data_IF_551997039194
#
_entry.id   IF_551997039194
#
_cell.length_a   1.000
_cell.length_b   1.000
_cell.length_c   1.000
_cell.angle_alpha   90.00
_cell.angle_beta   90.00
_cell.angle_gamma   90.00
#
_symmetry.space_group_name_H-M   'P 1'
#
loop_
_entity.id
_entity.type
_entity.pdbx_description
1 polymer ?
#
# COMPACT_ATOMS: atom_id res chain seq x y z
N UNK A 1 -24.74 6.37 -18.17
CA UNK A 1 -23.90 6.37 -19.13
C UNK A 1 -23.17 5.28 -18.66
N UNK A 2 -22.20 4.79 -19.27
CA UNK A 2 -21.05 3.48 -18.77
C UNK A 2 -19.76 4.28 -19.19
N UNK A 3 -18.97 4.38 -18.34
CA UNK A 3 -18.15 4.97 -17.97
C UNK A 3 -16.55 3.78 -18.54
N UNK A 4 -15.76 3.91 -19.06
CA UNK A 4 -14.06 3.65 -19.42
C UNK A 4 -13.88 4.24 -18.37
N UNK A 5 -13.13 2.69 -17.89
CA UNK A 5 -12.05 3.46 -16.87
C UNK A 5 -10.79 2.84 -16.99
N UNK A 6 -9.57 3.39 -17.38
CA UNK A 6 -7.99 2.69 -17.13
C UNK A 6 -7.15 3.15 -16.42
N UNK A 7 -6.70 2.34 -15.80
CA UNK A 7 -5.60 2.44 -14.65
C UNK A 7 -4.46 1.79 -15.20
N UNK A 8 -3.36 2.88 -15.20
CA UNK A 8 -1.62 2.76 -15.38
C UNK A 8 -0.98 2.76 -14.01
N UNK A 9 -0.34 1.43 -13.72
CA UNK A 9 0.67 1.68 -12.96
C UNK A 9 1.97 1.63 -13.33
N UNK A 10 2.92 2.20 -12.78
CA UNK A 10 4.13 2.09 -13.52
C UNK A 10 5.02 3.06 -12.95
N UNK A 11 5.96 2.30 -12.74
CA UNK A 11 7.45 3.17 -12.03
C UNK A 11 8.00 4.31 -12.92
N UNK A 12 8.04 3.99 -14.05
CA UNK A 12 8.58 4.84 -15.55
C UNK A 12 8.35 4.66 -16.35
N UNK A 13 7.96 5.99 -17.21
CA UNK A 13 7.08 5.88 -18.55
C UNK A 13 8.24 6.54 -19.47
N UNK A 14 8.41 5.61 -20.77
CA UNK A 14 9.76 6.33 -21.41
C UNK A 14 9.06 7.56 -22.65
N UNK A 15 9.29 9.05 -22.77
CA UNK A 15 9.24 9.97 -23.29
C UNK A 15 8.27 9.86 -24.41
N UNK A 16 8.33 9.00 -25.26
CA UNK A 16 7.75 8.73 -26.01
C UNK A 16 6.57 7.60 -26.59
N UNK A 17 5.79 7.17 -24.74
CA UNK A 17 4.80 6.85 -24.31
C UNK A 17 4.14 8.07 -23.64
N UNK A 18 4.73 8.80 -22.89
CA UNK A 18 4.28 10.17 -22.36
C UNK A 18 3.64 10.72 -23.50
N UNK A 19 4.35 11.80 -24.50
CA UNK A 19 4.16 11.52 -26.11
C UNK A 19 2.55 11.13 -26.66
N UNK A 20 2.74 9.99 -26.79
CA UNK A 20 1.16 9.28 -27.14
C UNK A 20 -0.06 9.60 -26.21
N UNK A 21 0.05 9.60 -25.01
CA UNK A 21 -0.79 9.78 -23.71
C UNK A 21 -1.59 11.27 -24.08
N UNK A 22 -0.16 12.06 -24.27
CA UNK A 22 -0.63 13.25 -24.76
C UNK A 22 -1.79 13.93 -25.72
N UNK A 23 -1.48 12.59 -27.11
CA UNK A 23 -2.40 12.83 -28.04
C UNK A 23 -3.83 12.31 -27.26
N UNK A 24 -3.78 11.30 -26.43
CA UNK A 24 -5.12 10.72 -26.11
C UNK A 24 -5.95 11.36 -25.33
N UNK A 25 -4.85 12.08 -24.41
CA UNK A 25 -5.91 13.10 -23.12
C UNK A 25 -6.37 14.58 -23.87
N UNK A 26 -5.59 15.07 -25.05
CA UNK A 26 -6.23 16.04 -26.09
C UNK A 26 -7.50 15.99 -26.60
N UNK A 27 -8.07 15.06 -27.04
CA UNK A 27 -9.17 14.43 -27.08
C UNK A 27 -10.12 13.43 -26.35
N UNK A 28 -10.35 13.20 -25.46
CA UNK A 28 -10.72 12.14 -24.57
C UNK A 28 -12.06 11.71 -25.12
N UNK A 29 -12.54 10.85 -25.14
CA UNK A 29 -13.81 10.33 -25.47
C UNK A 29 -14.38 10.82 -23.97
N UNK A 30 -16.03 11.64 -23.90
CA UNK A 30 -16.63 12.08 -22.68
C UNK A 30 -16.59 10.90 -21.74
N UNK A 31 -16.86 9.59 -22.00
CA UNK A 31 -16.69 8.68 -21.08
C UNK A 31 -15.71 8.13 -20.26
N UNK A 32 -14.85 8.45 -20.69
CA UNK A 32 -13.18 7.96 -20.62
C UNK A 32 -12.30 8.89 -19.40
N UNK A 33 -12.03 7.82 -18.30
CA UNK A 33 -11.34 8.01 -17.09
C UNK A 33 -9.90 8.11 -16.85
N UNK A 34 -8.32 8.58 -16.74
CA UNK A 34 -7.66 7.69 -16.73
C UNK A 34 -7.03 7.80 -15.21
N UNK A 35 -6.38 6.97 -14.71
CA UNK A 35 -5.60 6.64 -13.75
C UNK A 35 -3.89 6.26 -13.59
N UNK A 36 -3.68 7.43 -13.53
CA UNK A 36 -2.08 6.79 -13.53
C UNK A 36 -1.29 6.91 -12.17
N UNK A 37 -1.34 5.85 -11.79
CA UNK A 37 -0.39 5.34 -10.31
C UNK A 37 1.15 5.54 -10.56
N UNK A 38 1.93 6.29 -10.05
CA UNK A 38 2.81 6.95 -10.03
C UNK A 38 4.31 7.01 -9.13
N UNK A 39 5.29 6.38 -9.09
CA UNK A 39 6.13 6.69 -6.97
C UNK A 39 6.18 8.20 -7.09
N UNK A 40 6.38 9.10 -8.03
CA UNK A 40 6.24 10.69 -8.00
C UNK A 40 6.01 11.07 -9.12
N UNK A 41 5.30 12.53 -9.21
CA UNK A 41 5.44 13.34 -9.95
C UNK A 41 6.12 14.11 -10.94
N UNK A 42 7.40 13.58 -10.57
CA UNK A 42 8.82 14.11 -11.56
C UNK A 42 9.03 12.77 -12.62
N UNK A 43 8.29 11.65 -12.31
CA UNK A 43 8.11 10.80 -13.52
C UNK A 43 7.73 11.40 -14.44
N UNK A 44 6.87 12.19 -14.37
CA UNK A 44 5.77 12.79 -15.86
C UNK A 44 6.72 13.79 -16.29
N UNK A 45 6.71 13.85 -17.73
CA UNK A 45 7.33 15.33 -18.27
C UNK A 45 5.65 16.27 -17.70
N UNK A 46 6.48 17.64 -17.13
CA UNK A 46 5.82 18.64 -17.41
C UNK A 46 4.35 19.01 -18.02
N UNK A 47 4.57 18.76 -19.30
CA UNK A 47 3.04 18.96 -20.59
C UNK A 47 2.83 17.83 -20.16
N UNK A 48 2.38 16.78 -19.82
CA UNK A 48 1.68 15.33 -19.11
C UNK A 48 0.70 15.52 -18.31
N UNK A 49 1.97 15.71 -17.00
CA UNK A 49 1.41 16.30 -15.90
C UNK A 49 0.31 17.95 -15.25
N UNK A 50 0.52 18.47 -16.22
CA UNK A 50 -0.54 19.54 -16.18
C UNK A 50 -1.99 18.97 -16.70
N UNK A 51 -1.95 18.24 -16.94
CA UNK A 51 -3.39 17.69 -17.18
C UNK A 51 -3.82 16.58 -17.02
N UNK A 52 -3.40 16.42 -15.44
CA UNK A 52 -3.64 15.26 -14.92
C UNK A 52 -3.91 16.44 -13.58
N UNK A 53 -5.45 15.85 -12.49
CA UNK A 53 -5.10 16.14 -10.95
C UNK A 53 -4.90 15.10 -10.55
N UNK A 54 -3.71 15.92 -9.55
CA UNK A 54 -2.75 15.52 -9.20
C UNK A 54 -3.09 14.36 -7.99
N UNK A 55 -3.49 13.33 -6.74
CA UNK A 55 -4.14 13.45 -5.77
C UNK A 55 -2.33 12.63 -5.20
N UNK A 56 -2.05 13.29 -4.04
CA UNK A 56 -1.21 12.93 -3.43
C UNK A 56 -1.50 12.13 -2.71
N UNK A 57 -1.57 10.76 -2.35
CA UNK A 57 -1.70 10.15 -1.42
C UNK A 57 -0.55 9.92 -0.43
N UNK A 58 -0.86 10.58 0.83
CA UNK A 58 0.40 10.55 1.92
C UNK A 58 0.37 9.09 2.24
N UNK A 59 1.43 8.44 2.18
CA UNK A 59 1.71 6.66 2.82
C UNK A 59 2.23 7.49 3.83
N UNK A 60 1.62 7.56 5.05
CA UNK A 60 2.03 8.06 6.65
C UNK A 60 3.32 7.73 6.78
N UNK A 61 4.51 8.23 6.82
CA UNK A 61 5.67 7.58 6.80
C UNK A 61 5.79 6.40 8.12
N UNK A 62 5.96 5.34 6.87
CA UNK A 62 6.58 3.88 7.52
C UNK A 62 7.22 4.32 9.20
N UNK A 63 6.84 3.87 10.28
CA UNK A 63 7.82 3.95 10.71
C UNK A 63 8.95 3.36 10.81
N UNK A 64 9.71 3.07 10.13
CA UNK A 64 10.65 1.64 9.94
C UNK A 64 11.59 1.45 11.17
N UNK A 65 11.63 2.38 12.07
CA UNK A 65 12.36 2.05 13.79
C UNK A 65 11.50 0.91 14.30
N UNK A 66 9.92 1.30 13.83
CA UNK A 66 8.69 0.65 14.81
C UNK A 66 8.52 -0.67 14.30
N UNK A 67 8.67 -0.90 13.03
CA UNK A 67 8.49 -2.30 12.27
C UNK A 67 10.11 -3.19 12.52
N UNK A 68 11.09 -2.37 12.14
CA UNK A 68 12.45 -3.01 12.71
C UNK A 68 12.53 -3.78 14.37
N UNK A 69 11.54 -2.91 15.00
CA UNK A 69 11.83 -3.14 16.25
C UNK A 69 10.30 -4.85 16.74
N UNK A 70 9.66 -4.28 16.04
CA UNK A 70 8.49 -5.55 16.11
C UNK A 70 8.99 -6.99 14.61
N UNK A 71 9.65 -6.59 14.01
CA UNK A 71 10.40 -8.12 13.32
C UNK A 71 11.20 -8.40 14.25
N UNK A 72 12.15 -7.80 14.75
CA UNK A 72 13.34 -8.63 15.97
C UNK A 72 12.32 -9.14 17.20
N UNK A 73 10.99 -9.05 17.40
CA UNK A 73 10.68 -9.28 18.47
C UNK A 73 10.32 -11.13 18.44
N UNK A 74 10.37 -12.22 19.07
CA UNK A 74 9.85 -13.62 18.95
C UNK A 74 8.32 -13.52 19.55
N UNK A 75 7.55 -14.46 18.81
CA UNK A 75 6.05 -14.50 18.51
C UNK A 75 5.40 -14.34 19.76
N UNK A 76 5.72 -14.83 21.01
CA UNK A 76 4.97 -14.57 22.06
C UNK A 76 5.21 -12.64 22.18
N UNK A 77 6.43 -12.24 22.14
CA UNK A 77 6.45 -10.84 22.43
C UNK A 77 5.72 -10.04 21.17
N UNK A 78 5.34 -10.37 20.41
CA UNK A 78 4.35 -9.77 19.16
C UNK A 78 3.14 -9.80 19.24
N UNK A 79 2.51 -11.18 19.75
CA UNK A 79 1.56 -11.28 20.55
C UNK A 79 0.65 -10.54 21.78
N UNK A 80 1.73 -10.24 22.44
CA UNK A 80 1.73 -9.30 23.96
C UNK A 80 1.68 -7.72 23.29
N UNK A 81 2.21 -7.37 22.14
CA UNK A 81 2.75 -6.24 22.02
C UNK A 81 1.54 -5.87 20.81
N UNK A 82 0.56 -6.88 19.95
CA UNK A 82 -0.16 -6.45 19.30
C UNK A 82 -1.54 -6.59 20.49
N UNK A 83 -1.75 -7.21 21.45
CA UNK A 83 -2.71 -7.46 22.47
C UNK A 83 -2.70 -6.06 23.31
N UNK A 84 -1.82 -5.24 23.79
CA UNK A 84 -1.44 -4.05 24.38
C UNK A 84 -1.72 -3.15 23.77
N UNK A 85 -1.69 -3.27 22.20
CA UNK A 85 -2.38 -1.67 20.60
C UNK A 85 -3.78 -2.23 20.71
N UNK A 86 -4.28 -3.53 20.84
CA UNK A 86 -5.54 -3.58 20.33
C UNK A 86 -6.30 -2.72 21.78
N UNK A 87 -5.91 -3.08 22.89
CA UNK A 87 -6.70 -2.82 23.86
C UNK A 87 -6.38 -0.90 24.14
N UNK A 88 -5.53 -0.19 23.86
CA UNK A 88 -5.23 0.55 23.24
C UNK A 88 -6.39 2.00 22.21
N UNK A 89 -6.53 0.50 21.14
CA UNK A 89 -7.43 1.38 20.52
C UNK A 89 -6.69 2.08 19.29
N UNK A 90 -5.24 1.99 19.36
CA UNK A 90 -4.24 2.24 18.61
C UNK A 90 -4.36 2.08 16.94
N UNK A 91 -5.41 3.11 16.95
CA UNK A 91 -5.41 2.25 15.22
C UNK A 91 -4.86 2.57 14.04
N UNK A 92 -3.78 4.07 14.55
CA UNK A 92 -2.48 4.41 13.44
C UNK A 92 -1.24 3.68 13.71
N UNK A 93 -1.28 2.92 14.22
CA UNK A 93 -0.06 1.84 14.81
C UNK A 93 -0.56 0.88 13.67
N UNK A 94 -1.53 0.00 13.72
CA UNK A 94 -2.18 -0.99 13.25
C UNK A 94 -1.59 -0.68 11.46
N UNK A 95 -2.49 0.36 11.08
CA UNK A 95 -2.25 0.93 10.08
C UNK A 95 -1.07 0.89 9.50
N UNK A 96 -0.12 1.62 10.29
CA UNK A 96 1.51 1.71 10.22
C UNK A 96 2.17 0.12 9.93
N UNK A 97 1.97 -0.76 10.88
CA UNK A 97 2.61 -1.66 10.88
C UNK A 97 2.30 -2.82 9.94
N UNK A 98 0.76 -2.46 9.40
CA UNK A 98 0.12 -4.05 8.01
C UNK A 98 0.99 -3.28 7.00
N UNK A 99 0.68 -1.99 6.75
CA UNK A 99 2.06 -1.02 5.70
C UNK A 99 3.10 -1.54 6.02
N UNK A 100 3.48 -1.57 7.11
CA UNK A 100 5.44 -1.86 7.08
C UNK A 100 5.21 -2.81 6.62
N UNK A 101 4.75 -4.28 6.85
CA UNK A 101 5.12 -5.73 6.81
C UNK A 101 4.47 -6.15 5.14
N UNK A 102 3.62 -5.05 4.20
CA UNK A 102 3.13 -5.09 3.04
C UNK A 102 4.93 -4.85 2.43
N UNK A 103 5.26 -3.30 2.62
CA UNK A 103 6.86 -3.12 2.23
C UNK A 103 7.78 -4.39 2.49
N UNK A 104 7.69 -4.55 3.49
CA UNK A 104 8.91 -5.76 4.05
C UNK A 104 8.78 -6.65 2.80
N UNK A 105 7.47 -7.77 3.01
CA UNK A 105 6.77 -9.03 2.03
C UNK A 105 7.24 -8.40 0.56
N UNK A 106 7.04 -7.56 0.42
CA UNK A 106 7.57 -7.16 -1.33
C UNK A 106 9.20 -7.19 -1.17
N UNK A 107 10.04 -6.44 -0.69
CA UNK A 107 11.37 -6.37 -0.35
C UNK A 107 11.78 -7.47 -0.61
N UNK A 108 11.38 -8.75 0.63
CA UNK A 108 11.93 -9.84 0.46
C UNK A 108 11.04 -10.82 -0.82
N UNK A 109 10.36 -10.58 -1.35
CA UNK A 109 9.77 -10.99 -2.27
C UNK A 109 8.68 -12.35 -2.13
N UNK A 110 8.38 -12.42 -0.94
CA UNK A 110 7.60 -13.38 -0.22
C UNK A 110 6.20 -13.24 -0.72
N UNK A 111 5.80 -14.16 -1.73
CA UNK A 111 4.34 -14.18 -1.85
C UNK A 111 3.25 -14.73 -1.37
N UNK A 112 3.60 -15.66 0.04
CA UNK A 112 2.91 -15.91 0.78
C UNK A 112 2.37 -14.69 1.47
N UNK A 113 3.15 -13.73 2.22
CA UNK A 113 3.16 -12.93 3.38
C UNK A 113 2.54 -12.11 2.77
N UNK A 114 3.15 -11.53 1.22
CA UNK A 114 1.69 -11.06 0.49
C UNK A 114 0.70 -10.83 0.51
N UNK A 115 0.21 -12.16 0.57
CA UNK A 115 -1.06 -12.59 0.05
C UNK A 115 -1.94 -12.30 1.35
N UNK A 116 -1.32 -12.80 2.73
CA UNK A 116 -1.76 -12.64 4.12
C UNK A 116 -1.49 -10.89 4.70
N UNK A 117 -1.02 -10.49 3.80
CA UNK A 117 -1.24 -8.89 4.50
C UNK A 117 -2.43 -8.17 3.27
N UNK A 118 -2.85 -8.60 2.28
CA UNK A 118 -3.94 -8.42 1.55
C UNK A 118 -5.02 -8.96 2.00
N UNK A 119 -5.18 -9.80 2.44
CA UNK A 119 -6.40 -10.58 2.98
C UNK A 119 -6.59 -9.67 4.45
N UNK A 120 -5.09 -9.91 5.44
CA UNK A 120 -5.66 -8.79 6.36
C UNK A 120 -6.12 -7.54 6.11
N UNK A 121 -5.36 -6.79 5.24
CA UNK A 121 -6.28 -5.11 5.22
C UNK A 121 -7.72 -5.60 4.22
N UNK A 122 -7.93 -6.54 3.67
CA UNK A 122 -9.36 -6.54 2.99
C UNK A 122 -10.37 -6.72 4.49
N UNK A 123 -9.96 -7.69 4.98
CA UNK A 123 -10.98 -8.22 6.34
C UNK A 123 -11.12 -7.20 7.75
N UNK A 124 -9.63 -6.19 7.38
CA UNK A 124 -9.83 -5.21 8.66
C UNK A 124 -10.58 -3.57 8.40
N UNK A 125 -11.00 -4.01 6.88
CA UNK A 125 -12.34 -2.83 6.53
C UNK A 125 -13.39 -3.48 6.99
N UNK A 126 -13.48 -4.76 7.23
CA UNK A 126 -14.97 -5.29 7.61
C UNK A 126 -15.98 -5.48 8.48
N UNK A 127 -16.81 -4.73 8.90
CA UNK A 127 -17.58 -4.90 10.24
C UNK A 127 -17.58 -6.30 10.86
N UNK A 128 -17.21 -5.69 12.27
CA UNK A 128 -17.25 -7.06 13.07
C UNK A 128 -16.03 -8.19 12.99
N UNK A 129 -15.37 -7.59 11.81
CA UNK A 129 -13.73 -8.50 12.14
C UNK A 129 -13.05 -8.49 13.17
N UNK A 130 -12.33 -9.32 13.78
CA UNK A 130 -11.34 -9.65 14.84
C UNK A 130 -10.07 -8.97 14.58
N UNK A 131 -9.52 -7.49 14.98
CA UNK A 131 -8.54 -7.04 14.48
C UNK A 131 -7.11 -7.68 14.64
N UNK A 132 -7.94 -8.29 16.08
CA UNK A 132 -6.60 -8.92 17.05
C UNK A 132 -6.19 -10.27 16.46
N UNK A 133 -7.16 -11.06 16.17
CA UNK A 133 -7.01 -11.86 15.26
C UNK A 133 -6.02 -11.54 14.13
N UNK A 134 -6.96 -10.98 13.37
CA UNK A 134 -6.22 -10.70 11.71
C UNK A 134 -4.68 -10.26 11.98
N UNK A 135 -4.02 -9.28 12.73
CA UNK A 135 -2.83 -8.80 13.45
C UNK A 135 -1.68 -10.07 13.46
N UNK A 136 -2.43 -11.02 14.79
CA UNK A 136 -2.12 -12.14 15.04
C UNK A 136 -1.25 -13.10 14.40
N UNK A 137 -2.63 -13.63 13.32
CA UNK A 137 -2.18 -14.20 12.07
C UNK A 137 -1.07 -13.80 11.18
N UNK A 138 -1.42 -12.30 10.73
CA UNK A 138 -0.06 -11.69 10.29
C UNK A 138 1.16 -12.08 11.00
N UNK A 139 1.56 -11.10 12.31
CA UNK A 139 2.68 -11.60 13.29
C UNK A 139 3.39 -13.61 13.20
N UNK A 140 2.31 -14.55 12.99
CA UNK A 140 2.46 -15.65 12.75
C UNK A 140 3.26 -15.99 11.88
N UNK A 141 2.65 -15.04 10.08
CA UNK A 141 3.67 -15.51 9.00
C UNK A 141 4.68 -14.95 9.24
N UNK A 142 5.21 -13.79 9.99
CA UNK A 142 6.66 -13.55 9.91
C UNK A 142 7.45 -14.44 10.65
N UNK A 143 8.82 -14.39 10.06
CA UNK A 143 10.27 -14.89 10.81
C UNK A 143 9.88 -14.56 12.29
N UNK A 144 10.36 -15.74 12.84
CA UNK A 144 10.71 -15.84 14.76
C UNK A 144 11.93 -15.14 14.67
N UNK A 145 11.50 -13.97 15.39
CA UNK A 145 13.17 -13.24 15.83
C UNK A 145 14.26 -12.61 14.62
N UNK A 146 13.64 -11.97 13.98
CA UNK A 146 15.09 -11.67 12.66
C UNK A 146 15.80 -11.06 13.42
N UNK A 147 17.28 -11.38 12.93
CA UNK A 147 18.38 -10.73 13.87
C UNK A 147 18.74 -9.53 12.61
#
# INVERSE_FOLDING_TARGET
RTYRTFILNVSTILPEAQNALLKLLEEPASTTRFFVVIPNEHVLLPTLRSRFQVLAVEHGVIDTNALDAFLKMYYGERLAYIAARIDAEDTDWIQAIVRGIASYAARIRDASLIRDVLMTESYLASPGASKKMLLEHLALSLPDGVQ
#
